data_IF_798162990551
#
_entry.id   IF_798162990551
#
_cell.length_a   1.000
_cell.length_b   1.000
_cell.length_c   1.000
_cell.angle_alpha   90.00
_cell.angle_beta   90.00
_cell.angle_gamma   90.00
#
_symmetry.space_group_name_H-M   'P 1'
#
loop_
_entity.id
_entity.type
_entity.pdbx_description
1 polymer ?
#
# COMPACT_ATOMS: atom_id res chain seq x y z
N UNK A 1 33.75 3.62 6.66
CA UNK A 1 33.16 4.88 6.03
C UNK A 1 31.92 5.70 6.80
N UNK A 2 32.77 6.97 6.93
CA UNK A 2 32.23 8.01 7.70
C UNK A 2 30.36 8.23 7.24
N UNK A 3 29.80 7.82 8.36
CA UNK A 3 28.02 8.27 8.50
C UNK A 3 28.09 9.91 8.17
N UNK A 4 28.75 10.16 6.69
CA UNK A 4 28.40 11.85 6.44
C UNK A 4 26.51 11.12 6.93
N UNK A 5 26.45 12.66 7.78
CA UNK A 5 24.84 13.37 7.46
C UNK A 5 24.24 13.37 6.03
N UNK A 6 23.18 13.02 6.02
CA UNK A 6 23.25 13.62 4.61
C UNK A 6 23.19 15.53 4.14
N UNK A 7 23.13 16.10 3.48
CA UNK A 7 23.20 17.32 3.14
C UNK A 7 22.07 18.06 3.67
N UNK A 8 22.44 19.29 4.14
CA UNK A 8 21.08 19.27 5.23
C UNK A 8 20.43 19.98 3.65
N UNK A 9 19.56 19.80 3.50
CA UNK A 9 18.47 20.26 2.34
C UNK A 9 17.48 21.32 2.41
N UNK A 10 17.58 22.52 1.91
CA UNK A 10 16.38 23.15 2.00
C UNK A 10 15.23 22.75 1.22
N UNK A 11 14.75 22.29 2.44
CA UNK A 11 13.22 21.51 1.53
C UNK A 11 11.91 22.58 1.09
N UNK A 12 11.93 23.17 1.94
CA UNK A 12 11.41 24.97 0.97
C UNK A 12 11.57 25.62 -0.09
N UNK A 13 13.16 25.29 -0.35
CA UNK A 13 13.79 26.36 -1.83
C UNK A 13 13.22 24.61 -2.37
N UNK A 14 13.69 23.55 -1.92
CA UNK A 14 13.20 22.11 -2.90
C UNK A 14 11.89 22.40 -3.52
N UNK A 15 10.82 22.58 -2.91
CA UNK A 15 9.59 22.87 -2.78
C UNK A 15 8.99 21.03 -2.73
N UNK A 16 9.44 20.75 -1.92
CA UNK A 16 9.14 19.66 -0.93
C UNK A 16 7.37 19.47 -1.10
N UNK A 17 6.84 18.76 -1.43
CA UNK A 17 5.57 18.16 -1.00
C UNK A 17 5.35 16.79 -0.84
N UNK A 18 4.83 16.18 0.39
CA UNK A 18 4.13 15.00 0.70
C UNK A 18 2.97 14.33 1.19
N UNK A 19 3.06 13.73 0.78
CA UNK A 19 1.43 13.08 1.86
C UNK A 19 1.99 11.28 2.29
N UNK A 20 1.08 11.28 3.36
CA UNK A 20 1.24 9.76 3.66
C UNK A 20 -0.27 9.15 3.47
N UNK A 21 -0.27 7.69 3.36
CA UNK A 21 -0.99 7.04 3.30
C UNK A 21 -0.98 5.83 4.39
N UNK A 22 -2.50 5.71 5.55
CA UNK A 22 -1.71 4.68 5.90
C UNK A 22 -3.60 3.70 6.20
N UNK A 23 -3.08 2.27 6.14
CA UNK A 23 -3.74 1.17 6.20
C UNK A 23 -3.65 0.44 8.00
N UNK A 24 -5.11 0.70 8.75
CA UNK A 24 -4.75 0.11 9.95
C UNK A 24 -5.74 -0.77 10.34
N UNK A 25 -5.38 -2.08 10.86
CA UNK A 25 -6.67 -2.70 10.87
C UNK A 25 -7.08 -2.72 12.23
N UNK A 26 -8.43 -3.18 12.05
CA UNK A 26 -9.18 -2.64 13.24
C UNK A 26 -9.79 -4.07 13.90
N UNK A 27 -9.36 -4.05 15.65
CA UNK A 27 -9.91 -5.11 16.53
C UNK A 27 -11.38 -5.33 16.48
N UNK A 28 -11.78 -5.62 15.84
CA UNK A 28 -13.32 -6.34 15.63
C UNK A 28 -13.61 -7.64 16.31
N UNK A 29 -14.83 -8.12 16.74
CA UNK A 29 -14.92 -9.13 16.95
C UNK A 29 -14.97 -10.52 15.86
N UNK A 30 -15.43 -9.84 14.70
CA UNK A 30 -15.60 -10.43 13.16
C UNK A 30 -15.13 -9.58 12.17
N UNK A 31 -15.18 -10.48 10.91
CA UNK A 31 -14.42 -9.82 9.38
C UNK A 31 -16.00 -8.68 9.01
N UNK A 32 -14.99 -7.99 8.01
CA UNK A 32 -15.89 -7.03 7.52
C UNK A 32 -17.67 -7.70 7.18
N UNK A 33 -17.55 -8.94 6.12
CA UNK A 33 -18.59 -8.80 5.55
C UNK A 33 -18.73 -10.58 5.83
N UNK A 34 -18.01 -10.79 7.05
CA UNK A 34 -18.80 -12.29 7.28
C UNK A 34 -18.66 -12.56 8.86
N UNK A 35 -19.42 -13.59 9.11
CA UNK A 35 -19.19 -13.93 11.26
C UNK A 35 -17.81 -14.69 11.39
N UNK A 36 -16.87 -14.73 10.96
CA UNK A 36 -15.57 -15.11 10.48
C UNK A 36 -15.01 -14.33 12.12
N UNK A 37 -13.81 -14.86 12.85
CA UNK A 37 -13.06 -14.21 13.85
C UNK A 37 -12.00 -13.52 13.08
N UNK A 38 -11.50 -12.26 13.34
CA UNK A 38 -10.28 -11.50 12.98
C UNK A 38 -8.85 -11.97 13.57
N UNK A 39 -9.00 -13.45 14.07
CA UNK A 39 -7.94 -13.78 14.56
C UNK A 39 -6.84 -14.43 13.27
N UNK A 40 -5.44 -14.18 13.72
CA UNK A 40 -4.43 -14.96 13.04
C UNK A 40 -4.36 -16.41 12.87
N UNK A 41 -3.85 -16.97 11.87
CA UNK A 41 -3.59 -18.18 11.99
C UNK A 41 -2.56 -18.97 11.64
N UNK A 42 -1.59 -19.96 12.25
CA UNK A 42 -0.26 -20.65 11.76
C UNK A 42 -1.13 -21.41 10.53
N UNK A 43 -0.19 -21.49 9.66
CA UNK A 43 -0.11 -22.19 8.11
C UNK A 43 -0.41 -23.31 8.28
N UNK A 44 0.32 -24.15 9.33
CA UNK A 44 -0.21 -25.59 9.59
C UNK A 44 -1.58 -26.02 10.21
N UNK A 45 -2.18 -25.29 10.96
CA UNK A 45 -3.10 -25.62 10.77
C UNK A 45 -4.25 -25.14 10.19
N UNK A 46 -4.13 -25.00 9.22
CA UNK A 46 -4.84 -25.13 7.25
C UNK A 46 -5.32 -26.55 7.74
N UNK A 47 -6.39 -26.47 7.74
CA UNK A 47 -7.13 -27.98 7.34
C UNK A 47 -8.10 -28.53 6.10
N UNK A 48 -7.87 -27.22 4.84
CA UNK A 48 -8.50 -27.17 3.70
C UNK A 48 -7.44 -26.51 2.91
N UNK A 49 -8.11 -26.82 1.33
CA UNK A 49 -6.92 -26.06 0.55
C UNK A 49 -7.88 -26.05 -0.84
N UNK A 50 -7.91 -25.00 -1.47
CA UNK A 50 -8.52 -24.95 -2.61
C UNK A 50 -7.47 -24.30 -4.14
N UNK A 51 -8.00 -24.20 -4.99
CA UNK A 51 -7.21 -23.17 -5.89
C UNK A 51 -8.09 -22.36 -6.80
N UNK A 52 -7.31 -21.15 -7.39
CA UNK A 52 -8.58 -20.66 -8.43
C UNK A 52 -7.60 -19.83 -9.29
N UNK A 53 -7.96 -19.60 -10.33
CA UNK A 53 -7.81 -18.59 -11.44
C UNK A 53 -8.28 -17.37 -11.54
N UNK A 54 -7.99 -16.22 -11.25
CA UNK A 54 -8.88 -15.43 -11.40
C UNK A 54 -8.98 -14.54 -13.03
N UNK A 55 -9.74 -14.01 -13.48
CA UNK A 55 -9.57 -13.61 -14.87
C UNK A 55 -10.24 -12.22 -15.07
N UNK A 56 -9.06 -11.78 -15.75
CA UNK A 56 -9.99 -10.44 -16.39
C UNK A 56 -11.28 -10.52 -16.97
N UNK A 57 -12.09 -9.30 -16.75
CA UNK A 57 -13.45 -8.58 -16.79
C UNK A 57 -12.96 -7.53 -18.14
N UNK A 58 -13.96 -7.73 -19.27
CA UNK A 58 -13.79 -6.71 -20.04
C UNK A 58 -14.35 -5.58 -20.41
N UNK A 59 -13.42 -4.07 -20.40
CA UNK A 59 -14.64 -3.45 -20.29
C UNK A 59 -16.11 -3.49 -21.40
N UNK A 60 -16.83 -2.31 -20.88
CA UNK A 60 -18.08 -2.07 -21.55
C UNK A 60 -17.59 -2.07 -23.22
N UNK A 61 -16.49 -1.30 -23.82
CA UNK A 61 -16.18 -0.87 -24.74
C UNK A 61 -15.12 -2.28 -25.88
N UNK A 62 -15.35 -3.50 -24.92
CA UNK A 62 -14.69 -4.80 -24.97
C UNK A 62 -12.90 -4.49 -25.26
N UNK A 63 -12.53 -3.48 -24.97
CA UNK A 63 -10.84 -3.25 -24.09
C UNK A 63 -10.61 -3.75 -23.37
N UNK A 64 -9.63 -4.80 -23.16
CA UNK A 64 -9.04 -4.92 -21.91
C UNK A 64 -7.70 -4.38 -21.26
N UNK A 65 -7.91 -4.45 -19.94
CA UNK A 65 -6.50 -2.94 -19.82
C UNK A 65 -5.50 -3.72 -19.42
N UNK A 66 -4.82 -3.14 -19.81
CA UNK A 66 -2.87 -3.34 -20.94
C UNK A 66 -2.56 -3.82 -19.69
N UNK A 67 -2.52 -3.99 -18.64
CA UNK A 67 -1.67 -4.67 -16.98
C UNK A 67 -1.99 -5.84 -16.72
N UNK A 68 -3.42 -5.81 -16.94
CA UNK A 68 -4.66 -6.99 -16.88
C UNK A 68 -4.08 -7.99 -18.07
N UNK A 69 -3.65 -7.56 -19.17
CA UNK A 69 -3.72 -8.73 -19.96
C UNK A 69 -1.86 -8.81 -20.42
N UNK A 70 -1.35 -7.93 -19.09
CA UNK A 70 0.20 -8.29 -19.28
C UNK A 70 0.22 -9.49 -18.02
N UNK A 71 -0.78 -9.23 -17.07
CA UNK A 71 -0.71 -10.19 -15.79
C UNK A 71 -1.45 -11.95 -16.24
N UNK A 72 -2.22 -11.60 -17.15
CA UNK A 72 -2.88 -12.92 -17.82
C UNK A 72 -2.12 -13.50 -18.51
N UNK A 73 -0.93 -13.00 -19.15
CA UNK A 73 0.30 -13.68 -20.03
C UNK A 73 1.10 -14.34 -19.13
N UNK A 74 0.96 -14.08 -17.49
CA UNK A 74 1.53 -15.42 -16.83
C UNK A 74 -0.15 -15.88 -16.00
N UNK A 75 -0.83 -16.59 -16.65
CA UNK A 75 -2.01 -17.22 -15.78
C UNK A 75 -1.64 -18.13 -14.51
N UNK A 76 -1.47 -17.45 -13.24
CA UNK A 76 -0.69 -17.83 -12.61
C UNK A 76 -1.90 -18.40 -11.13
N UNK A 77 -1.54 -20.09 -11.16
CA UNK A 77 -2.83 -21.08 -10.24
C UNK A 77 -2.65 -19.78 -8.18
N UNK A 78 -3.92 -19.70 -7.94
CA UNK A 78 -3.43 -18.97 -6.67
C UNK A 78 -3.94 -20.18 -5.40
N UNK A 79 -3.18 -20.55 -4.80
CA UNK A 79 -3.98 -21.67 -3.87
C UNK A 79 -4.42 -20.75 -2.78
N UNK A 80 -5.23 -21.13 -1.79
CA UNK A 80 -5.99 -20.95 -0.79
C UNK A 80 -5.60 -21.91 0.56
N UNK A 81 -5.38 -21.47 1.40
CA UNK A 81 -5.13 -22.38 2.71
C UNK A 81 -6.72 -21.47 3.61
N UNK A 82 -7.18 -22.86 4.22
CA UNK A 82 -8.48 -22.65 5.10
C UNK A 82 -8.68 -22.96 6.20
N UNK A 83 -9.23 -22.41 7.04
CA UNK A 83 -9.27 -23.16 8.52
C UNK A 83 -11.23 -23.32 8.69
N UNK A 84 -10.46 -23.60 9.91
CA UNK A 84 -12.51 -24.10 10.89
C UNK A 84 -13.04 -22.37 11.02
N UNK A 85 -11.93 -21.33 10.99
CA UNK A 85 -12.37 -19.87 11.57
C UNK A 85 -12.72 -19.32 10.42
N UNK A 86 -12.23 -19.83 9.18
CA UNK A 86 -12.88 -19.22 7.88
C UNK A 86 -14.37 -19.75 7.07
N UNK A 87 -15.03 -19.01 6.28
CA UNK A 87 -16.10 -19.38 6.24
C UNK A 87 -16.38 -19.24 4.16
N UNK A 88 -17.75 -19.49 3.27
CA UNK A 88 -17.78 -19.45 2.28
C UNK A 88 -17.63 -18.26 1.51
N UNK A 89 -17.83 -17.08 2.26
CA UNK A 89 -17.69 -15.75 1.85
C UNK A 89 -15.96 -15.23 1.55
N UNK A 90 -15.39 -15.50 2.22
CA UNK A 90 -14.02 -15.84 1.88
C UNK A 90 -13.89 -16.43 0.99
N UNK A 91 -14.29 -17.43 0.79
CA UNK A 91 -14.02 -18.63 -0.03
C UNK A 91 -14.75 -18.32 -1.52
N UNK A 92 -15.53 -16.87 -1.86
CA UNK A 92 -15.95 -16.93 -3.03
C UNK A 92 -17.35 -17.94 -3.06
N UNK A 93 -17.83 -18.24 -2.21
CA UNK A 93 -18.80 -19.25 -2.68
C UNK A 93 -19.76 -18.77 -1.59
N UNK A 94 -20.07 -17.85 -1.33
CA UNK A 94 -21.49 -17.32 -0.78
C UNK A 94 -21.65 -15.80 -0.76
N UNK A 95 -22.56 -15.09 -0.97
CA UNK A 95 -22.74 -13.44 -0.79
C UNK A 95 -22.07 -13.19 0.55
N UNK A 96 -21.54 -12.05 0.40
CA UNK A 96 -20.72 -11.07 1.94
C UNK A 96 -22.21 -11.10 2.16
N UNK A 97 -21.51 -10.64 3.77
CA UNK A 97 -23.26 -10.18 4.44
C UNK A 97 -23.11 -8.36 4.25
N UNK A 98 -24.03 -7.79 4.87
CA UNK A 98 -24.54 -6.69 5.75
C UNK A 98 -22.81 -6.21 6.32
N UNK A 99 -22.39 -4.97 6.20
CA UNK A 99 -21.05 -4.61 6.74
C UNK A 99 -20.93 -4.76 8.43
N UNK A 100 -20.16 -4.94 8.53
CA UNK A 100 -19.88 -5.17 10.03
C UNK A 100 -20.42 -3.34 10.71
N UNK A 101 -21.26 -4.13 11.88
CA UNK A 101 -21.65 -2.73 12.62
C UNK A 101 -20.51 -2.10 13.60
N UNK A 102 -19.71 -3.02 13.80
CA UNK A 102 -18.34 -2.41 14.98
C UNK A 102 -17.37 -1.81 14.12
N UNK A 103 -16.99 -2.16 12.56
CA UNK A 103 -16.49 -1.79 12.65
C UNK A 103 -16.25 -0.27 11.86
N UNK A 104 -17.54 -0.49 11.78
CA UNK A 104 -18.47 0.94 10.88
C UNK A 104 -18.58 2.07 12.27
N UNK A 105 -18.81 1.61 13.09
CA UNK A 105 -18.53 2.32 14.41
C UNK A 105 -17.54 3.04 14.71
N UNK A 106 -16.14 2.15 14.40
CA UNK A 106 -14.84 2.49 14.85
C UNK A 106 -14.42 3.32 13.86
N UNK A 107 -14.38 3.41 12.13
CA UNK A 107 -14.67 4.19 11.19
C UNK A 107 -15.37 5.84 11.37
N UNK A 108 -16.56 5.89 12.03
CA UNK A 108 -16.92 7.02 12.17
C UNK A 108 -16.23 7.70 13.23
N UNK A 109 -15.48 7.41 14.50
CA UNK A 109 -15.03 7.75 15.54
C UNK A 109 -13.39 7.89 14.93
N UNK A 110 -12.97 7.46 14.32
CA UNK A 110 -12.04 7.98 13.54
C UNK A 110 -12.23 9.41 12.65
N UNK A 111 -13.23 9.07 12.30
CA UNK A 111 -13.84 9.98 11.23
C UNK A 111 -13.67 11.28 11.90
N UNK A 112 -14.40 11.46 13.01
CA UNK A 112 -14.66 12.43 13.98
C UNK A 112 -13.36 12.73 14.58
N UNK A 113 -12.21 11.87 15.09
CA UNK A 113 -11.19 12.74 15.17
C UNK A 113 -9.91 13.05 14.47
N UNK A 114 -10.46 13.01 13.50
CA UNK A 114 -9.95 13.62 12.36
C UNK A 114 -10.60 14.20 11.16
N UNK A 115 -11.72 15.04 11.94
CA UNK A 115 -12.31 16.39 11.89
C UNK A 115 -13.23 16.02 10.32
N UNK A 116 -13.32 14.54 10.05
CA UNK A 116 -14.30 14.27 8.73
C UNK A 116 -15.17 14.69 8.17
N UNK A 117 -15.59 15.44 7.00
CA UNK A 117 -17.19 15.27 7.04
C UNK A 117 -17.23 13.94 6.37
N UNK A 118 -17.93 12.98 7.16
CA UNK A 118 -19.16 11.95 6.50
C UNK A 118 -19.99 11.72 5.67
N UNK A 119 -20.00 11.02 4.88
CA UNK A 119 -20.92 10.67 3.66
C UNK A 119 -22.39 10.21 4.63
N UNK A 120 -23.77 10.47 3.92
CA UNK A 120 -24.87 10.24 4.58
C UNK A 120 -25.18 8.94 4.15
N UNK A 121 -24.65 8.55 3.17
CA UNK A 121 -24.43 7.05 2.98
C UNK A 121 -23.83 6.33 2.18
N UNK A 122 -22.93 5.26 2.98
CA UNK A 122 -22.09 4.57 2.54
C UNK A 122 -21.76 3.70 1.37
N UNK A 123 -21.56 3.96 -0.13
CA UNK A 123 -21.90 2.51 -0.44
C UNK A 123 -20.83 1.77 -0.73
N UNK A 124 -20.62 0.33 -0.40
CA UNK A 124 -19.59 -0.58 -0.78
C UNK A 124 -19.30 -0.61 -2.61
N UNK A 125 -17.98 -0.30 -2.78
CA UNK A 125 -17.48 -0.64 -4.26
C UNK A 125 -16.66 -1.34 -3.95
N UNK A 126 -15.79 -2.21 -5.70
CA UNK A 126 -15.25 -3.13 -5.89
C UNK A 126 -14.21 -2.68 -6.83
N UNK A 127 -12.94 -2.45 -5.81
CA UNK A 127 -11.77 -2.36 -6.12
C UNK A 127 -10.97 -3.59 -7.12
N UNK A 128 -11.17 -3.67 -7.59
CA UNK A 128 -9.96 -4.65 -8.81
C UNK A 128 -8.89 -4.61 -8.20
N UNK A 129 -8.76 -6.41 -8.01
CA UNK A 129 -7.42 -6.75 -7.33
C UNK A 129 -6.98 -8.42 -7.89
N UNK A 130 -6.44 -8.17 -9.04
CA UNK A 130 -6.16 -9.29 -9.75
C UNK A 130 -4.34 -10.38 -9.33
N UNK A 131 -3.80 -9.94 -8.06
CA UNK A 131 -2.54 -10.39 -7.53
C UNK A 131 -2.88 -11.79 -7.07
N UNK A 132 -4.26 -12.05 -6.93
CA UNK A 132 -4.83 -13.77 -6.11
C UNK A 132 -4.84 -13.18 -4.64
N UNK A 133 -4.69 -12.05 -4.24
CA UNK A 133 -4.73 -11.56 -2.42
C UNK A 133 -6.15 -11.32 -1.94
N UNK A 134 -6.98 -11.24 -3.24
CA UNK A 134 -8.93 -11.63 -3.01
C UNK A 134 -9.26 -12.56 -4.08
N UNK A 135 -9.98 -13.64 -3.10
CA UNK A 135 -10.87 -14.91 -4.01
C UNK A 135 -11.58 -14.71 -4.93
N UNK A 136 -12.15 -12.78 -4.26
CA UNK A 136 -13.24 -12.83 -5.35
C UNK A 136 -12.79 -11.81 -6.88
N UNK A 137 -11.01 -11.53 -6.86
CA UNK A 137 -10.76 -10.53 -7.93
C UNK A 137 -10.67 -9.67 -7.30
N UNK A 138 -11.30 -8.74 -6.37
CA UNK A 138 -11.47 -7.62 -6.06
C UNK A 138 -11.61 -7.21 -4.25
N UNK A 139 -11.22 -6.00 -3.97
CA UNK A 139 -11.63 -5.96 -2.57
C UNK A 139 -12.99 -5.00 -2.32
N UNK A 140 -13.12 -5.22 -1.44
CA UNK A 140 -15.23 -4.34 -0.85
C UNK A 140 -13.74 -3.29 -0.47
N UNK A 141 -14.44 -2.29 -0.60
CA UNK A 141 -14.08 -0.87 -0.19
C UNK A 141 -15.37 0.00 -0.04
N UNK A 142 -15.64 0.91 1.22
CA UNK A 142 -16.46 1.62 1.42
C UNK A 142 -15.89 2.98 1.91
N UNK A 143 -16.26 3.94 0.78
CA UNK A 143 -15.50 5.75 1.27
C UNK A 143 -16.76 6.20 2.70
N UNK A 144 -15.60 6.49 3.52
CA UNK A 144 -16.36 7.11 4.40
C UNK A 144 -16.82 8.30 4.48
N UNK A 145 -15.62 9.16 4.21
CA UNK A 145 -15.69 10.88 4.02
C UNK A 145 -14.15 11.26 3.88
N UNK A 146 -13.89 12.93 3.48
CA UNK A 146 -12.90 13.43 3.09
C UNK A 146 -13.35 14.55 3.74
N UNK A 147 -12.55 16.04 3.51
CA UNK A 147 -12.16 17.46 4.22
C UNK A 147 -11.76 16.70 5.67
N UNK A 148 -11.01 16.03 6.00
CA UNK A 148 -10.56 16.31 7.00
C UNK A 148 -9.20 17.04 7.66
N UNK A 149 -8.91 17.14 8.52
CA UNK A 149 -7.94 17.22 8.72
C UNK A 149 -7.12 17.63 10.51
N UNK A 150 -5.90 17.61 10.76
CA UNK A 150 -5.42 17.64 11.49
C UNK A 150 -4.40 18.87 11.84
N UNK A 151 -3.84 19.12 13.27
CA UNK A 151 -2.91 20.56 13.23
C UNK A 151 -1.35 19.75 13.61
N UNK A 152 -0.34 20.43 13.59
CA UNK A 152 0.70 20.04 13.45
C UNK A 152 1.78 21.47 13.62
N UNK A 153 2.96 21.28 14.33
CA UNK A 153 4.12 22.41 14.41
C UNK A 153 4.51 23.31 13.41
N UNK A 154 3.53 22.68 12.07
CA UNK A 154 3.98 23.39 10.16
C UNK A 154 3.04 24.13 9.99
N UNK A 155 1.39 23.90 10.47
CA UNK A 155 0.38 24.26 10.04
C UNK A 155 -0.75 22.86 9.67
N UNK A 156 -2.02 23.31 9.46
CA UNK A 156 -2.70 22.15 9.12
C UNK A 156 -2.36 21.70 8.07
N UNK A 157 -2.63 20.14 8.29
CA UNK A 157 -2.22 18.86 7.41
C UNK A 157 -3.88 18.44 7.28
N UNK A 158 -4.30 18.19 5.58
CA UNK A 158 -5.71 18.15 5.19
C UNK A 158 -5.47 16.48 5.24
N UNK A 159 -7.09 15.89 5.54
CA UNK A 159 -7.19 14.58 5.07
C UNK A 159 -7.93 14.12 4.26
N UNK A 160 -7.36 13.59 3.45
CA UNK A 160 -7.85 14.02 1.76
C UNK A 160 -9.15 12.63 1.86
N UNK A 161 -8.77 11.83 2.28
CA UNK A 161 -9.99 10.55 1.96
C UNK A 161 -9.76 9.61 3.71
N UNK A 162 -11.18 8.94 3.97
CA UNK A 162 -11.22 7.84 4.70
C UNK A 162 -12.09 6.55 4.02
N UNK A 163 -11.43 5.55 4.08
CA UNK A 163 -12.53 4.22 3.89
C UNK A 163 -11.97 3.39 4.69
N UNK A 164 -13.05 2.51 4.92
CA UNK A 164 -13.60 1.46 5.53
C UNK A 164 -13.69 0.27 4.54
N UNK A 165 -12.49 -0.87 4.50
CA UNK A 165 -12.57 -1.86 3.52
C UNK A 165 -11.84 -3.34 3.86
N UNK A 166 -11.88 -4.35 3.19
CA UNK A 166 -11.11 -5.67 3.27
C UNK A 166 -9.82 -5.49 3.18
N UNK A 167 -9.45 -5.68 4.77
CA UNK A 167 -8.09 -6.48 4.14
C UNK A 167 -7.67 -7.57 3.46
N UNK A 168 -6.43 -7.77 2.74
CA UNK A 168 -5.99 -8.72 1.45
C UNK A 168 -5.67 -10.38 2.09
N UNK A 169 -5.49 -11.28 1.30
CA UNK A 169 -5.12 -12.75 2.56
C UNK A 169 -3.46 -12.41 1.77
N UNK A 170 -3.10 -13.13 3.43
CA UNK A 170 -1.88 -13.08 3.14
C UNK A 170 -0.95 -13.96 2.65
N UNK A 171 0.48 -13.69 1.64
CA UNK A 171 1.17 -14.42 1.04
C UNK A 171 1.91 -15.17 1.79
N UNK A 172 2.00 -16.60 1.47
CA UNK A 172 2.80 -17.56 2.37
C UNK A 172 3.91 -17.99 1.39
N UNK A 173 3.75 -18.38 0.35
CA UNK A 173 4.75 -18.89 -0.71
C UNK A 173 4.52 -18.33 -2.33
N UNK A 174 5.69 -17.93 -2.83
CA UNK A 174 5.85 -17.76 -4.07
C UNK A 174 6.82 -19.06 -4.80
N UNK A 175 5.88 -20.01 -5.34
CA UNK A 175 6.30 -21.22 -6.26
C UNK A 175 6.91 -21.08 -7.46
N UNK A 176 6.65 -19.89 -8.31
CA UNK A 176 6.88 -19.29 -9.35
C UNK A 176 5.91 -19.76 -10.49
N UNK A 177 5.14 -20.94 -10.47
CA UNK A 177 4.14 -21.51 -11.01
C UNK A 177 2.83 -21.01 -10.56
N UNK A 178 3.11 -20.71 -9.07
CA UNK A 178 1.91 -20.77 -8.37
C UNK A 178 1.95 -19.73 -7.25
N UNK A 179 1.02 -19.19 -6.72
CA UNK A 179 1.09 -18.52 -5.14
C UNK A 179 0.10 -18.99 -4.10
N UNK A 180 0.98 -19.19 -3.22
CA UNK A 180 -0.26 -19.48 -1.71
C UNK A 180 -0.24 -18.90 -0.90
N UNK A 181 -2.01 -18.51 -0.54
CA UNK A 181 -2.18 -17.37 0.14
C UNK A 181 -2.75 -18.26 1.65
N UNK A 182 -2.89 -17.60 2.45
CA UNK A 182 -3.82 -17.60 3.87
C UNK A 182 -4.57 -16.65 4.03
N UNK A 183 -6.18 -17.33 4.51
CA UNK A 183 -7.50 -16.58 4.31
C UNK A 183 -7.81 -16.24 5.99
N UNK A 184 -6.99 -16.58 6.85
CA UNK A 184 -6.93 -15.68 7.59
C UNK A 184 -7.34 -14.55 8.23
N UNK A 185 -6.63 -13.89 7.01
CA UNK A 185 -6.43 -12.46 7.15
C UNK A 185 -7.25 -11.99 6.78
N UNK A 186 -7.68 -12.39 4.97
CA UNK A 186 -8.86 -12.09 3.96
C UNK A 186 -10.14 -11.27 4.82
N UNK A 187 -10.49 -10.25 4.70
CA UNK A 187 -11.80 -9.68 5.38
C UNK A 187 -11.49 -9.35 7.23
N UNK A 188 -10.59 -9.14 7.66
CA UNK A 188 -10.29 -8.42 8.68
C UNK A 188 -10.87 -7.01 8.22
N UNK A 189 -11.27 -6.16 8.93
CA UNK A 189 -11.68 -4.68 8.75
C UNK A 189 -10.59 -4.01 8.68
N UNK A 190 -10.44 -3.26 8.12
CA UNK A 190 -9.82 -2.11 7.87
C UNK A 190 -9.51 -0.60 7.77
N UNK A 191 -9.31 0.21 8.05
CA UNK A 191 -9.13 1.91 7.53
C UNK A 191 -8.22 2.57 6.83
N UNK A 192 -8.39 3.04 5.46
CA UNK A 192 -7.38 3.67 4.44
C UNK A 192 -7.36 5.64 5.22
N UNK A 193 -6.56 5.87 5.07
CA UNK A 193 -6.45 7.17 5.45
C UNK A 193 -5.51 8.05 5.01
N UNK A 194 -5.77 9.09 3.70
CA UNK A 194 -4.55 9.28 3.09
C UNK A 194 -4.92 11.16 3.09
N UNK A 195 -3.16 11.47 3.78
CA UNK A 195 -3.59 12.99 3.71
C UNK A 195 -3.22 13.57 2.47
N UNK A 196 -3.87 14.97 2.41
CA UNK A 196 -4.06 15.58 1.59
C UNK A 196 -2.37 16.05 1.42
N UNK A 197 -1.66 16.55 0.23
CA UNK A 197 -0.19 16.94 -0.10
C UNK A 197 0.50 18.13 0.79
N UNK A 198 0.13 18.61 1.89
CA UNK A 198 0.51 19.36 2.65
C UNK A 198 1.81 19.40 3.68
N UNK A 199 2.31 18.28 3.49
CA UNK A 199 3.57 18.17 4.59
C UNK A 199 4.65 18.64 3.72
N UNK A 200 5.69 19.26 4.43
CA UNK A 200 6.91 19.99 3.50
C UNK A 200 7.84 19.86 4.07
N UNK A 201 8.48 19.02 4.72
CA UNK A 201 9.62 18.31 5.41
C UNK A 201 9.72 16.75 6.01
N UNK A 202 10.51 16.28 6.18
CA UNK A 202 10.85 15.21 6.52
C UNK A 202 10.50 14.94 8.29
N UNK A 203 10.62 16.03 9.13
CA UNK A 203 10.34 15.92 10.24
C UNK A 203 8.97 16.13 10.91
N UNK A 204 8.34 17.10 9.67
CA UNK A 204 6.86 17.15 9.75
C UNK A 204 6.06 15.74 9.10
N UNK A 205 6.34 15.26 8.55
CA UNK A 205 6.10 13.81 8.16
C UNK A 205 6.24 13.02 9.24
N UNK A 206 7.09 12.99 9.82
CA UNK A 206 7.11 11.88 11.10
C UNK A 206 6.21 12.49 12.40
N UNK A 207 6.20 13.74 12.46
CA UNK A 207 5.15 14.32 13.15
C UNK A 207 3.47 13.69 13.01
N UNK A 208 3.73 13.98 11.79
CA UNK A 208 1.99 13.55 11.16
C UNK A 208 1.92 12.19 11.15
N UNK A 209 2.71 11.54 11.08
CA UNK A 209 2.48 9.81 10.64
C UNK A 209 2.60 9.38 12.37
N UNK A 210 3.43 10.11 12.96
CA UNK A 210 3.45 9.60 14.87
C UNK A 210 2.03 10.32 15.24
N UNK A 211 1.13 11.13 14.92
CA UNK A 211 0.14 12.00 15.54
C UNK A 211 -1.39 10.91 15.12
N UNK A 212 -1.61 10.44 13.54
CA UNK A 212 -2.25 9.77 12.89
C UNK A 212 -1.96 8.15 13.73
N UNK A 213 -1.22 7.67 14.37
CA UNK A 213 -0.56 6.59 15.13
C UNK A 213 -1.71 6.84 16.01
N UNK A 214 -1.17 7.98 16.84
CA UNK A 214 -1.74 8.28 18.00
C UNK A 214 -3.52 8.14 18.25
N UNK A 215 -3.60 9.03 17.18
CA UNK A 215 -5.06 8.80 17.16
C UNK A 215 -5.58 7.84 16.65
N UNK A 216 -5.57 6.78 16.24
CA UNK A 216 -5.85 5.27 16.02
C UNK A 216 -5.68 4.63 17.15
N UNK A 217 -4.18 4.92 17.84
CA UNK A 217 -4.45 3.53 18.78
C UNK A 217 -5.24 4.40 20.23
N UNK A 218 -5.57 5.83 20.39
CA UNK A 218 -6.53 6.22 20.98
C UNK A 218 -7.74 5.88 21.19
N UNK A 219 -8.22 4.89 20.12
CA UNK A 219 -9.46 4.48 20.06
C UNK A 219 -9.53 3.24 20.56
N UNK A 220 -8.50 2.98 21.21
CA UNK A 220 -8.60 1.67 21.94
C UNK A 220 -9.35 0.15 20.77
N UNK A 221 -9.45 0.22 19.72
CA UNK A 221 -10.41 -0.70 19.42
C UNK A 221 -9.47 -0.83 17.55
N UNK A 222 -8.14 -0.83 17.65
CA UNK A 222 -6.87 -1.22 16.56
C UNK A 222 -6.28 -2.29 16.80
N UNK A 223 -6.09 -3.04 15.95
CA UNK A 223 -5.04 -4.19 16.41
C UNK A 223 -3.73 -3.59 16.60
N UNK A 224 -2.62 -4.54 16.99
CA UNK A 224 -1.32 -4.06 17.52
C UNK A 224 -0.47 -4.94 17.29
N UNK A 225 0.35 -5.01 16.54
CA UNK A 225 1.48 -5.60 16.74
C UNK A 225 2.60 -5.95 15.16
N UNK A 226 3.33 -6.58 14.67
CA UNK A 226 3.64 -6.20 13.31
C UNK A 226 2.54 -6.73 12.17
N UNK A 227 2.78 -6.17 10.91
CA UNK A 227 1.57 -6.33 10.00
C UNK A 227 0.03 -5.90 10.20
N UNK A 228 -0.16 -5.08 11.34
CA UNK A 228 -1.22 -4.61 11.68
C UNK A 228 -1.73 -3.47 11.46
N UNK A 229 -0.48 -2.45 10.93
CA UNK A 229 -0.46 -1.11 10.68
C UNK A 229 0.32 -0.92 9.01
N UNK A 230 -0.02 -0.76 8.30
CA UNK A 230 0.86 -0.46 6.85
C UNK A 230 0.94 1.45 6.44
N UNK A 231 2.21 1.97 6.21
CA UNK A 231 2.46 3.65 5.88
C UNK A 231 3.20 3.77 4.74
N UNK A 232 2.08 4.11 3.65
CA UNK A 232 3.16 4.58 2.50
C UNK A 232 3.38 5.99 1.94
N UNK A 233 4.26 6.44 1.65
CA UNK A 233 4.54 7.63 1.79
C UNK A 233 4.25 8.41 0.26
N UNK A 234 4.30 9.60 0.33
CA UNK A 234 4.41 9.98 -1.49
C UNK A 234 4.79 11.13 -1.46
N UNK A 235 6.18 11.39 -2.19
CA UNK A 235 7.32 12.48 -1.85
C UNK A 235 7.28 13.05 -3.70
N UNK A 236 7.56 14.30 -3.50
CA UNK A 236 7.82 14.93 -5.06
C UNK A 236 8.67 16.60 -4.00
N UNK A 237 9.12 17.18 -5.05
CA UNK A 237 9.86 18.23 -5.02
C UNK A 237 10.08 18.93 -6.66
N UNK A 238 10.05 20.16 -6.36
CA UNK A 238 9.47 20.63 -7.85
C UNK A 238 10.89 20.13 -8.43
N UNK A 239 9.89 20.74 -9.84
CA UNK A 239 10.79 19.95 -11.16
C UNK A 239 11.18 18.22 -11.28
N UNK A 240 10.84 17.77 -10.03
CA UNK A 240 10.78 16.57 -9.66
C UNK A 240 9.56 15.73 -10.30
N UNK A 241 8.94 14.29 -9.34
CA UNK A 241 7.91 13.41 -9.74
C UNK A 241 7.75 13.28 -8.56
N UNK A 242 6.35 12.33 -8.85
CA UNK A 242 5.12 12.15 -7.27
C UNK A 242 6.27 11.24 -7.47
N UNK A 243 6.54 10.67 -6.19
CA UNK A 243 7.44 8.75 -6.03
C UNK A 243 6.49 7.87 -4.63
N UNK A 244 6.03 7.05 -5.05
CA UNK A 244 5.26 6.52 -4.21
C UNK A 244 6.24 5.59 -3.37
N UNK A 245 6.28 5.36 -1.92
CA UNK A 245 7.51 4.37 -1.29
C UNK A 245 6.46 3.77 -0.39
N UNK A 246 6.58 2.44 -0.73
CA UNK A 246 5.10 1.72 -0.04
C UNK A 246 6.00 1.49 1.44
N UNK A 247 5.46 0.91 2.28
CA UNK A 247 5.54 -0.24 3.50
C UNK A 247 6.80 0.47 4.30
N UNK A 248 6.46 1.29 4.52
CA UNK A 248 7.32 2.43 5.73
C UNK A 248 7.05 2.06 6.97
N UNK A 249 7.40 0.73 7.32
CA UNK A 249 6.84 -0.35 8.74
C UNK A 249 7.56 0.79 10.17
N UNK A 250 8.38 1.63 9.87
CA UNK A 250 9.22 1.70 11.15
C UNK A 250 9.34 3.83 11.31
N UNK A 251 8.16 3.87 12.38
CA UNK A 251 7.75 5.37 12.33
C UNK A 251 9.04 6.16 12.81
N UNK A 252 10.19 6.31 13.23
CA UNK A 252 11.64 6.53 12.77
C UNK A 252 12.08 6.41 11.50
N UNK A 253 11.59 5.85 10.25
CA UNK A 253 12.49 5.75 9.26
C UNK A 253 11.56 6.78 8.23
N UNK A 254 10.38 7.25 8.89
CA UNK A 254 9.62 8.17 7.77
C UNK A 254 10.53 9.65 7.19
N UNK A 255 11.14 10.15 8.24
CA UNK A 255 11.85 11.34 8.24
C UNK A 255 13.02 10.86 7.04
N UNK A 256 13.65 10.27 7.74
CA UNK A 256 14.97 9.11 6.63
C UNK A 256 14.54 9.13 5.37
N UNK A 257 13.17 8.28 4.90
CA UNK A 257 12.90 7.89 3.43
C UNK A 257 12.56 9.04 2.65
N UNK A 258 11.52 10.14 3.55
CA UNK A 258 11.27 11.63 2.71
C UNK A 258 12.73 12.27 2.55
N UNK A 259 13.55 12.46 3.23
CA UNK A 259 14.95 13.20 3.24
C UNK A 259 15.88 12.89 1.79
N UNK A 260 15.71 11.11 1.92
CA UNK A 260 16.40 10.26 0.63
C UNK A 260 15.49 10.48 -0.29
N UNK A 261 14.64 9.89 -0.68
CA UNK A 261 13.98 10.36 -2.04
C UNK A 261 13.70 12.09 -2.04
N UNK A 262 13.97 13.30 -1.16
CA UNK A 262 14.11 14.43 -1.71
C UNK A 262 15.18 14.45 -2.63
N UNK A 263 16.62 14.27 -1.61
CA UNK A 263 17.58 13.80 -2.22
C UNK A 263 18.04 13.66 -3.55
N UNK A 264 17.06 11.98 -3.81
CA UNK A 264 17.41 11.29 -4.92
C UNK A 264 16.99 12.09 -6.06
N UNK A 265 15.73 12.65 -5.85
CA UNK A 265 15.08 13.28 -6.95
C UNK A 265 16.07 14.21 -7.20
N UNK A 266 16.37 15.04 -6.58
CA UNK A 266 17.23 16.34 -6.52
C UNK A 266 18.69 16.12 -7.09
N UNK A 267 19.18 14.64 -6.81
CA UNK A 267 20.65 14.61 -7.34
C UNK A 267 19.63 14.31 -9.05
N UNK A 268 19.29 13.38 -9.69
CA UNK A 268 18.72 13.02 -10.43
C UNK A 268 18.35 14.62 -11.57
N UNK A 269 17.58 15.23 -10.93
CA UNK A 269 17.63 16.85 -11.66
C UNK A 269 18.90 17.28 -12.29
N UNK A 270 19.86 17.12 -10.97
CA UNK A 270 21.48 17.80 -11.70
C UNK A 270 21.79 17.07 -12.63
N UNK A 271 21.55 15.46 -12.74
CA UNK A 271 22.02 15.00 -13.90
C UNK A 271 21.13 14.85 -15.43
N UNK A 272 19.58 15.35 -15.59
CA UNK A 272 19.22 15.67 -16.41
C UNK A 272 19.64 16.82 -17.03
N UNK A 273 20.06 17.78 -16.02
CA UNK A 273 20.25 18.91 -16.68
C UNK A 273 22.01 19.37 -17.29
N UNK A 274 22.48 17.78 -17.07
CA UNK A 274 23.48 17.82 -17.67
C UNK A 274 23.57 17.25 -18.65
N UNK A 275 23.07 15.94 -18.84
CA UNK A 275 22.77 15.15 -20.05
C UNK A 275 22.08 16.30 -20.86
N UNK A 276 21.17 17.23 -20.83
CA UNK A 276 20.51 18.00 -21.60
C UNK A 276 21.93 19.11 -22.41
N UNK A 277 22.57 19.96 -21.31
CA UNK A 277 23.67 19.97 -21.77
C UNK A 277 24.62 19.86 -22.67
N UNK A 278 24.99 18.72 -22.41
CA UNK A 278 26.31 17.95 -23.22
C UNK A 278 25.59 17.41 -24.82
N UNK A 279 23.99 17.31 -24.77
CA UNK A 279 23.12 16.99 -25.92
C UNK A 279 23.34 15.28 -26.08
N UNK A 280 23.34 14.90 -25.19
CA UNK A 280 23.67 13.17 -24.46
C UNK A 280 22.66 12.14 -25.13
N UNK A 281 22.72 11.65 -25.89
CA UNK A 281 21.71 10.23 -26.15
C UNK A 281 22.19 9.14 -25.91
N UNK A 282 20.96 8.12 -26.03
CA UNK A 282 21.21 6.96 -26.05
C UNK A 282 20.54 6.25 -26.95
N UNK A 283 21.66 5.05 -27.54
CA UNK A 283 21.55 4.69 -28.84
C UNK A 283 21.22 3.26 -27.76
N UNK A 284 20.04 2.76 -28.48
CA UNK A 284 19.82 1.07 -28.72
C UNK A 284 19.88 0.13 -28.46
N UNK A 285 21.23 0.26 -29.73
CA UNK A 285 21.76 -0.74 -29.85
C UNK A 285 22.55 -1.68 -29.64
N UNK A 286 22.44 -2.93 -28.80
CA UNK A 286 23.38 -3.98 -28.16
C UNK A 286 24.46 -4.15 -29.06
N UNK A 287 25.65 -4.29 -28.04
CA UNK A 287 27.11 -4.74 -28.88
C UNK A 287 27.62 -5.99 -28.06
N UNK A 288 27.62 -7.05 -28.98
CA UNK A 288 28.07 -8.16 -28.37
C UNK A 288 29.97 -7.68 -27.49
N UNK A 289 29.97 -8.05 -26.80
CA UNK A 289 31.54 -7.42 -25.74
C UNK A 289 32.02 -8.80 -25.02
N UNK A 290 31.69 -10.05 -25.57
CA UNK A 290 31.56 -11.33 -25.09
C UNK A 290 33.18 -11.77 -25.34
N UNK A 291 34.19 -11.40 -26.41
CA UNK A 291 34.93 -11.86 -26.97
C UNK A 291 36.12 -10.68 -26.14
N UNK A 292 35.83 -9.45 -25.51
CA UNK A 292 36.63 -8.34 -24.60
C UNK A 292 36.89 -9.33 -23.80
N UNK A 293 35.86 -10.11 -23.21
CA UNK A 293 35.83 -10.70 -21.71
C UNK A 293 36.71 -11.87 -21.55
N UNK A 294 36.86 -12.83 -22.82
CA UNK A 294 37.28 -13.66 -22.79
C UNK A 294 38.69 -14.32 -21.75
N UNK A 295 39.29 -13.35 -21.57
CA UNK A 295 40.24 -14.23 -20.21
C UNK A 295 40.22 -13.41 -19.37
N UNK A 296 38.99 -12.62 -19.08
CA UNK A 296 38.80 -12.34 -17.35
C UNK A 296 38.94 -12.42 -16.07
N UNK A 297 39.65 -12.03 -15.20
CA UNK A 297 39.52 -12.86 -13.75
C UNK A 297 38.61 -12.21 -13.17
N UNK A 298 37.10 -11.90 -13.54
CA UNK A 298 36.11 -11.61 -13.11
C UNK A 298 35.25 -13.11 -13.05
N UNK A 299 34.93 -13.42 -12.02
CA UNK A 299 34.40 -14.82 -11.47
C UNK A 299 32.42 -14.91 -11.96
N UNK A 300 32.24 -13.48 -12.38
CA UNK A 300 30.57 -13.42 -12.70
C UNK A 300 30.62 -13.45 -14.24
N UNK A 301 31.91 -13.24 -14.82
CA UNK A 301 31.69 -13.31 -16.19
C UNK A 301 32.55 -14.36 -16.92
N UNK A 302 33.51 -15.15 -16.01
CA UNK A 302 33.79 -16.24 -16.71
C UNK A 302 33.12 -17.34 -16.93
#
# INVERSE_FOLDING_TARGET
MTKEAPPCLDYRALGLICGIEIHQQLDTAHKLFCGCPTRHREVEESNFEFFRYLRPSRSELGEIDRAALEEVLVSRKFLYKSYDSTCLVEADEEPPAEVNPEALEISLVIARLLNIKVVDQMEVMRKMVIDGSNTSGFQRTAYVGADGWIETSAGRVGIGILCLEEEAARIIEDRGDSLVYSLDRLGIPLVEIGTAPDIVSPAHAREVASYLGMILRSTGRVKRGLGTIRQDVNVSIKGGARVEIKGVQALNLVDKVVGLEALRQARLLEIKDELISRGACVDRTVKDVTAIFAQTGSKVLS
#
